data_IF_295308920571
#
_entry.id   IF_295308920571
#
_cell.length_a   1.000
_cell.length_b   1.000
_cell.length_c   1.000
_cell.angle_alpha   90.00
_cell.angle_beta   90.00
_cell.angle_gamma   90.00
#
_symmetry.space_group_name_H-M   'P 1'
#
loop_
_entity.id
_entity.type
_entity.pdbx_description
1 polymer ?
#
# COMPACT_ATOMS: atom_id res chain seq x y z
N UNK A 1 9.07 27.15 7.88
CA UNK A 1 10.14 25.89 7.94
C UNK A 1 10.90 24.85 8.96
N UNK A 2 10.20 23.74 9.45
CA UNK A 2 10.62 22.70 10.12
C UNK A 2 11.39 21.88 9.93
N UNK A 3 12.88 21.80 10.62
CA UNK A 3 13.83 21.12 10.01
C UNK A 3 13.32 18.99 10.31
N UNK A 4 13.50 18.55 9.61
CA UNK A 4 12.92 17.26 9.50
C UNK A 4 14.11 16.67 10.16
N UNK A 5 14.70 16.29 11.19
CA UNK A 5 15.80 14.95 11.93
C UNK A 5 14.84 14.32 12.01
N UNK A 6 15.89 13.27 11.28
CA UNK A 6 15.41 11.58 11.16
C UNK A 6 14.56 10.94 12.10
N UNK A 7 14.15 11.51 13.10
CA UNK A 7 13.89 10.08 13.88
C UNK A 7 12.17 10.76 14.97
N UNK A 8 11.46 11.61 14.31
CA UNK A 8 10.47 12.23 14.78
C UNK A 8 9.03 11.07 14.75
N UNK A 9 8.84 9.88 15.82
CA UNK A 9 7.42 9.52 15.97
C UNK A 9 6.16 10.54 15.74
N UNK A 10 5.57 9.79 14.50
CA UNK A 10 4.02 10.26 14.33
C UNK A 10 3.24 10.35 15.69
N UNK A 11 2.77 11.88 15.45
CA UNK A 11 1.27 11.44 16.85
C UNK A 11 0.56 10.70 16.38
N UNK A 12 0.14 10.81 17.48
CA UNK A 12 -1.31 9.13 17.36
C UNK A 12 -1.91 9.88 16.41
N UNK A 13 -2.48 11.26 16.01
CA UNK A 13 -3.18 11.56 15.52
C UNK A 13 -2.85 11.13 13.89
N UNK A 14 -1.47 12.17 13.56
CA UNK A 14 -0.89 11.48 11.92
C UNK A 14 -1.27 10.09 11.61
N UNK A 15 -0.61 9.19 13.11
CA UNK A 15 -0.39 7.79 12.47
C UNK A 15 -1.89 7.28 11.93
N UNK A 16 -3.34 7.55 12.91
CA UNK A 16 -4.74 7.56 12.45
C UNK A 16 -4.69 7.82 11.29
N UNK A 17 -4.60 9.52 10.71
CA UNK A 17 -4.86 9.87 9.44
C UNK A 17 -4.25 9.05 8.63
N UNK A 18 -3.22 8.92 8.68
CA UNK A 18 -2.32 8.07 7.73
C UNK A 18 -2.94 6.92 7.00
N UNK A 19 -3.50 6.32 7.93
CA UNK A 19 -4.14 5.10 7.67
C UNK A 19 -5.36 5.20 6.72
N UNK A 20 -6.24 6.31 6.37
CA UNK A 20 -7.27 6.98 5.23
C UNK A 20 -6.78 7.96 5.07
N UNK A 21 -5.61 8.00 4.40
CA UNK A 21 -5.54 8.75 3.44
C UNK A 21 -5.52 10.31 3.72
N UNK A 22 -6.10 10.47 5.03
CA UNK A 22 -6.22 12.10 5.40
C UNK A 22 -5.08 13.12 5.92
N UNK A 23 -4.17 12.90 6.22
CA UNK A 23 -2.59 13.72 5.86
C UNK A 23 -2.63 14.92 4.87
N UNK A 24 -2.35 16.36 5.11
CA UNK A 24 -1.83 17.50 4.50
C UNK A 24 -1.12 17.39 3.35
N UNK A 25 -0.91 17.81 2.32
CA UNK A 25 0.28 18.03 1.30
C UNK A 25 1.40 18.96 1.96
N UNK A 26 1.06 19.90 2.93
CA UNK A 26 1.92 20.32 3.95
C UNK A 26 2.90 19.64 4.79
N UNK A 27 2.36 18.26 5.22
CA UNK A 27 2.37 17.22 6.07
C UNK A 27 3.44 15.87 5.64
N UNK A 28 3.29 16.21 4.02
CA UNK A 28 3.74 14.76 3.52
C UNK A 28 4.08 14.89 2.01
N UNK A 29 4.78 16.10 2.06
CA UNK A 29 5.62 16.57 0.86
C UNK A 29 7.35 16.89 1.19
N UNK A 30 7.69 15.93 0.70
CA UNK A 30 9.36 16.39 0.98
C UNK A 30 10.15 16.46 -0.46
N UNK A 31 11.31 16.66 -0.07
CA UNK A 31 12.11 17.58 -1.41
C UNK A 31 13.04 16.33 -2.13
N UNK A 32 13.61 15.22 -1.17
CA UNK A 32 14.05 14.27 -1.29
C UNK A 32 13.48 12.83 -0.88
N UNK A 33 13.87 11.72 -1.23
CA UNK A 33 13.41 10.35 -0.92
C UNK A 33 13.62 9.87 0.82
N UNK A 34 15.06 10.34 0.89
CA UNK A 34 15.70 10.22 2.13
C UNK A 34 15.05 10.84 3.89
N UNK A 35 14.44 12.26 3.34
CA UNK A 35 12.79 12.61 4.17
C UNK A 35 12.27 11.98 4.17
N UNK A 36 11.32 11.39 3.45
CA UNK A 36 10.24 10.49 3.47
C UNK A 36 10.36 9.18 4.57
N UNK A 37 9.07 9.38 5.32
CA UNK A 37 9.31 8.26 6.55
C UNK A 37 8.50 7.01 5.62
N UNK A 38 9.33 5.95 6.28
CA UNK A 38 8.52 5.01 6.38
C UNK A 38 6.70 4.55 6.80
N UNK A 39 5.91 5.13 6.48
CA UNK A 39 4.61 5.00 6.57
C UNK A 39 4.06 3.74 6.92
N UNK A 40 4.75 2.31 6.33
CA UNK A 40 4.34 1.03 6.32
C UNK A 40 4.55 0.78 7.62
N UNK A 41 5.90 0.84 8.13
CA UNK A 41 6.41 0.26 9.19
C UNK A 41 6.07 1.33 10.55
N UNK A 42 5.66 2.42 10.15
CA UNK A 42 4.51 3.15 11.45
C UNK A 42 3.59 3.01 11.58
N UNK A 43 2.84 2.30 10.88
CA UNK A 43 1.63 1.59 10.34
C UNK A 43 1.51 0.50 11.28
N UNK A 44 2.47 -0.85 11.37
CA UNK A 44 2.53 -1.91 11.53
C UNK A 44 1.83 -2.27 13.28
N UNK A 45 1.75 -1.35 14.45
CA UNK A 45 1.38 -0.99 15.41
C UNK A 45 -0.28 -1.49 15.60
N UNK A 46 -1.08 0.01 13.99
CA UNK A 46 -2.23 0.13 13.60
C UNK A 46 -2.65 -1.38 13.33
N UNK A 47 -1.85 -1.97 12.09
CA UNK A 47 -2.48 -3.51 11.72
C UNK A 47 -2.32 -4.10 12.77
N UNK A 48 -1.68 -4.18 13.63
CA UNK A 48 -1.86 -5.62 14.51
C UNK A 48 -3.10 -5.15 15.51
N UNK A 49 -2.71 -4.02 15.90
CA UNK A 49 -3.99 -3.64 17.10
C UNK A 49 -5.20 -4.27 16.22
N UNK A 50 -5.71 -3.72 14.72
CA UNK A 50 -7.12 -3.59 14.19
C UNK A 50 -7.02 -5.25 13.63
N UNK A 51 -6.12 -6.60 13.52
CA UNK A 51 -6.34 -7.69 13.03
C UNK A 51 -6.65 -8.33 14.42
N UNK A 52 -6.43 -8.06 15.51
CA UNK A 52 -6.07 -8.62 17.15
C UNK A 52 -7.83 -8.04 17.49
N UNK A 53 -8.23 -6.75 17.18
CA UNK A 53 -9.75 -6.12 17.31
C UNK A 53 -10.97 -7.15 16.31
N UNK A 54 -10.43 -6.82 15.76
CA UNK A 54 -11.25 -8.00 14.45
C UNK A 54 -11.27 -9.71 14.32
N UNK A 55 -10.12 -10.25 15.42
CA UNK A 55 -10.77 -11.09 15.80
C UNK A 55 -11.73 -11.49 17.23
N UNK A 56 -11.49 -10.75 18.10
CA UNK A 56 -11.89 -10.41 19.48
C UNK A 56 -13.64 -9.89 18.92
N UNK A 57 -13.65 -9.11 17.93
CA UNK A 57 -15.29 -8.52 17.54
C UNK A 57 -16.11 -10.06 17.31
N UNK A 58 -14.93 -10.27 16.01
CA UNK A 58 -16.19 -11.80 15.84
C UNK A 58 -16.44 -12.58 16.38
N UNK A 59 -15.20 -12.71 17.96
CA UNK A 59 -15.37 -14.01 18.62
C UNK A 59 -16.86 -13.58 19.39
N UNK A 60 -16.76 -12.03 20.09
CA UNK A 60 -18.07 -11.75 20.58
C UNK A 60 -19.57 -11.70 20.03
N UNK A 61 -19.46 -11.24 18.73
CA UNK A 61 -20.66 -11.03 17.95
C UNK A 61 -21.39 -12.37 17.10
N UNK A 62 -19.98 -12.67 16.64
CA UNK A 62 -20.47 -13.94 15.59
C UNK A 62 -20.86 -15.32 16.38
N UNK A 63 -19.53 -15.61 17.71
CA UNK A 63 -19.66 -16.41 18.68
C UNK A 63 -19.23 -17.89 18.08
N UNK A 64 -18.89 -17.65 16.83
CA UNK A 64 -17.44 -17.99 16.34
C UNK A 64 -16.32 -17.40 15.87
N UNK A 65 -15.05 -17.78 16.12
CA UNK A 65 -13.84 -17.35 15.70
C UNK A 65 -13.35 -17.26 14.21
N UNK A 66 -12.81 -16.48 13.67
CA UNK A 66 -12.47 -16.20 12.24
C UNK A 66 -11.39 -17.85 12.15
N UNK A 67 -11.26 -18.27 10.70
CA UNK A 67 -10.67 -19.68 10.68
C UNK A 67 -9.04 -19.32 10.91
N UNK A 68 -8.60 -19.57 11.73
CA UNK A 68 -7.66 -19.30 12.68
C UNK A 68 -6.44 -20.23 11.16
N UNK A 69 -6.52 -21.14 10.49
CA UNK A 69 -5.75 -21.92 9.63
C UNK A 69 -5.80 -20.85 8.24
N UNK A 70 -6.66 -20.30 8.20
CA UNK A 70 -6.91 -19.15 6.92
C UNK A 70 -5.97 -17.87 7.59
N UNK A 71 -6.06 -17.27 8.24
CA UNK A 71 -5.94 -16.35 8.95
C UNK A 71 -4.17 -16.41 9.06
N UNK A 72 -3.87 -17.93 9.82
CA UNK A 72 -2.18 -18.22 9.76
C UNK A 72 -1.09 -17.85 8.16
N UNK A 73 -2.83 -18.61 7.30
CA UNK A 73 -2.03 -18.79 5.93
C UNK A 73 -2.02 -17.59 5.54
N UNK A 74 -2.84 -16.22 5.43
CA UNK A 74 -2.08 -14.94 5.30
C UNK A 74 -1.43 -14.84 5.74
N UNK A 75 -1.25 -14.78 7.11
CA UNK A 75 -0.10 -14.01 8.06
C UNK A 75 1.00 -14.66 7.32
N UNK A 76 1.44 -15.74 7.28
CA UNK A 76 2.71 -16.71 6.68
C UNK A 76 2.99 -15.86 5.21
N UNK A 77 1.99 -15.40 4.55
CA UNK A 77 1.94 -14.98 3.03
C UNK A 77 2.49 -13.80 3.13
N UNK A 78 1.90 -12.94 4.16
CA UNK A 78 2.31 -11.20 4.16
C UNK A 78 3.88 -11.61 4.51
N UNK A 79 4.80 -12.53 5.60
CA UNK A 79 5.95 -12.66 5.64
C UNK A 79 6.23 -12.59 4.54
N UNK A 80 6.17 -13.82 4.08
CA UNK A 80 6.90 -14.00 2.24
C UNK A 80 7.10 -13.28 1.50
N UNK A 81 6.07 -12.26 1.36
CA UNK A 81 5.55 -11.11 0.53
C UNK A 81 6.44 -9.82 0.69
N UNK A 82 7.21 -10.16 1.66
CA UNK A 82 8.03 -9.10 2.42
C UNK A 82 9.64 -9.56 2.28
N UNK A 83 10.04 -10.71 1.72
CA UNK A 83 11.14 -11.02 1.24
C UNK A 83 11.53 -10.45 0.18
N UNK A 84 11.14 -10.26 -0.83
CA UNK A 84 11.43 -8.97 -2.21
C UNK A 84 12.65 -7.95 -1.23
N UNK A 85 11.75 -7.26 -0.93
CA UNK A 85 12.18 -5.82 -0.61
C UNK A 85 13.58 -6.26 0.56
N UNK A 86 14.15 -7.49 1.36
CA UNK A 86 14.89 -7.40 1.65
C UNK A 86 16.38 -8.02 0.74
N UNK A 87 16.03 -8.94 -0.28
CA UNK A 87 16.79 -9.81 -1.29
C UNK A 87 16.97 -8.58 -2.46
N UNK A 88 15.99 -7.25 -3.07
CA UNK A 88 16.00 -6.56 -3.91
C UNK A 88 15.87 -5.63 -3.19
N UNK A 89 16.70 -4.58 -3.43
CA UNK A 89 16.43 -3.04 -3.32
C UNK A 89 15.10 -2.73 -3.67
N UNK A 90 14.10 -1.73 -3.31
CA UNK A 90 12.97 -1.62 -4.12
C UNK A 90 12.77 -1.90 -5.64
N UNK A 91 11.97 -2.88 -6.08
CA UNK A 91 12.57 -2.40 -7.55
C UNK A 91 11.53 -1.60 -8.27
N UNK A 92 10.58 -1.32 -7.48
CA UNK A 92 9.19 -0.46 -7.55
C UNK A 92 10.32 1.26 -7.53
N UNK A 93 10.96 1.82 -6.65
CA UNK A 93 11.01 2.94 -6.66
C UNK A 93 12.63 2.99 -6.84
N UNK A 94 13.83 1.99 -6.90
CA UNK A 94 14.57 1.56 -8.09
C UNK A 94 14.25 1.92 -9.53
N UNK A 95 13.83 1.54 -9.80
CA UNK A 95 13.25 1.55 -11.57
C UNK A 95 12.54 2.62 -11.87
N UNK A 96 11.58 3.46 -10.73
CA UNK A 96 10.86 4.55 -11.25
C UNK A 96 12.41 5.70 -10.76
N UNK A 97 12.92 5.88 -9.80
CA UNK A 97 14.18 6.78 -10.00
C UNK A 97 14.97 6.70 -11.08
N UNK A 98 14.82 5.41 -11.56
CA UNK A 98 16.05 5.19 -12.69
C UNK A 98 15.07 5.96 -14.23
N UNK A 99 14.08 5.83 -14.21
CA UNK A 99 13.31 6.58 -15.05
C UNK A 99 12.92 7.55 -15.19
N UNK A 100 12.75 8.69 -13.95
CA UNK A 100 12.72 9.63 -13.40
C UNK A 100 14.35 10.53 -13.58
N UNK A 101 15.43 9.87 -13.20
CA UNK A 101 16.87 10.54 -13.85
C UNK A 101 16.98 10.60 -15.10
N UNK A 102 16.46 9.32 -16.11
CA UNK A 102 16.83 9.57 -17.62
C UNK A 102 16.06 10.16 -18.32
N UNK A 103 14.53 9.81 -18.24
CA UNK A 103 13.46 9.72 -19.07
C UNK A 103 12.23 11.14 -18.70
N UNK A 104 12.67 12.19 -17.50
CA UNK A 104 11.82 12.85 -17.16
C UNK A 104 11.59 14.43 -18.65
N UNK A 105 10.59 14.70 -18.41
CA UNK A 105 10.13 15.61 -19.72
C UNK A 105 10.17 16.70 -19.11
N UNK A 106 9.64 16.78 -17.76
CA UNK A 106 9.54 17.91 -16.80
C UNK A 106 9.31 17.88 -15.56
N UNK A 107 9.30 18.77 -14.37
CA UNK A 107 9.53 18.24 -12.78
C UNK A 107 8.49 19.49 -12.20
N UNK A 108 7.78 18.68 -12.03
CA UNK A 108 6.47 19.25 -10.87
C UNK A 108 6.85 19.91 -9.73
N UNK A 109 6.45 20.55 -9.25
CA UNK A 109 7.36 21.19 -7.65
C UNK A 109 7.03 20.21 -6.92
N UNK A 110 7.96 19.70 -6.02
CA UNK A 110 7.60 18.48 -4.43
C UNK A 110 6.65 19.33 -3.85
N UNK A 111 7.01 20.51 -3.62
CA UNK A 111 6.13 21.81 -2.42
C UNK A 111 4.85 21.80 -2.86
N UNK A 112 4.50 21.27 -4.31
CA UNK A 112 2.83 22.06 -4.80
C UNK A 112 1.68 21.02 -4.45
N UNK A 113 0.37 21.52 -3.74
CA UNK A 113 -0.49 20.96 -3.60
C UNK A 113 -1.08 19.97 -4.91
N UNK A 114 -0.81 20.69 -5.76
CA UNK A 114 -1.39 20.29 -7.27
C UNK A 114 -0.44 18.74 -7.71
N UNK A 115 0.48 19.09 -7.30
CA UNK A 115 1.55 18.19 -7.33
C UNK A 115 0.84 16.58 -6.46
N UNK A 116 0.97 16.86 -5.66
CA UNK A 116 0.14 15.81 -4.23
C UNK A 116 -1.32 15.08 -5.00
N UNK A 117 -2.07 15.95 -5.30
CA UNK A 117 -3.44 15.17 -5.89
C UNK A 117 -3.00 14.67 -6.77
N UNK A 118 -2.20 15.40 -7.93
CA UNK A 118 -1.88 14.20 -8.81
C UNK A 118 -1.34 12.98 -9.14
N UNK A 119 -0.35 13.21 -8.05
CA UNK A 119 0.36 11.55 -7.57
C UNK A 119 -0.77 11.14 -6.96
N UNK A 120 -1.42 11.55 -6.00
CA UNK A 120 -2.65 10.34 -5.54
C UNK A 120 -3.78 9.46 -6.71
N UNK A 121 -4.07 10.81 -7.57
CA UNK A 121 -4.91 10.43 -9.10
C UNK A 121 -3.62 9.44 -9.82
N UNK A 122 -3.06 9.84 -9.58
CA UNK A 122 -1.59 8.74 -10.56
C UNK A 122 -1.62 7.34 -10.06
N UNK A 123 -1.11 7.34 -8.94
CA UNK A 123 -1.02 6.23 -7.88
C UNK A 123 -2.48 4.94 -8.24
N UNK A 124 -3.75 5.79 -7.66
CA UNK A 124 -4.42 4.93 -7.67
C UNK A 124 -5.23 4.41 -9.25
N UNK A 125 -4.56 5.32 -10.30
CA UNK A 125 -5.05 5.26 -11.58
C UNK A 125 -3.80 3.63 -12.15
N UNK A 126 -2.62 4.00 -11.39
CA UNK A 126 -2.29 2.57 -11.95
C UNK A 126 -1.98 1.61 -11.34
N UNK A 127 -2.11 1.55 -9.85
CA UNK A 127 -2.95 0.43 -9.21
C UNK A 127 -4.23 -0.25 -9.77
N UNK A 128 -5.22 0.57 -10.27
CA UNK A 128 -6.32 0.27 -11.05
C UNK A 128 -5.97 -0.71 -12.08
N UNK A 129 -4.79 -0.40 -12.82
CA UNK A 129 -5.02 -0.99 -14.19
C UNK A 129 -3.98 -2.14 -13.66
N UNK A 130 -3.02 -1.95 -12.84
CA UNK A 130 -2.21 -3.18 -12.48
C UNK A 130 -3.38 -4.18 -11.92
N UNK A 131 -4.28 -3.77 -10.94
CA UNK A 131 -5.46 -4.53 -10.81
C UNK A 131 -6.34 -5.48 -11.90
N UNK A 132 -6.79 -4.33 -12.87
CA UNK A 132 -7.30 -5.12 -13.79
C UNK A 132 -6.78 -6.02 -14.45
N UNK A 133 -5.42 -5.45 -14.75
CA UNK A 133 -4.42 -6.75 -15.59
C UNK A 133 -3.70 -7.99 -14.90
N UNK A 134 -3.98 -7.74 -13.91
CA UNK A 134 -3.92 -9.45 -12.75
C UNK A 134 -5.33 -10.12 -12.87
N UNK A 135 -6.27 -9.35 -13.42
CA UNK A 135 -7.64 -10.45 -13.50
C UNK A 135 -7.50 -10.85 -15.24
N UNK A 136 -7.14 -9.78 -16.21
CA UNK A 136 -7.33 -10.14 -17.87
C UNK A 136 -5.70 -10.75 -17.69
N UNK A 137 -4.80 -11.21 -17.20
CA UNK A 137 -3.57 -11.48 -17.74
C UNK A 137 -3.07 -12.87 -17.35
N UNK A 138 -3.03 -14.24 -17.53
CA UNK A 138 -2.61 -15.35 -16.84
C UNK A 138 -1.79 -15.05 -16.02
N UNK A 139 -0.68 -14.78 -16.50
CA UNK A 139 0.88 -14.55 -15.94
C UNK A 139 0.47 -13.63 -14.53
N UNK A 140 0.18 -12.50 -14.66
CA UNK A 140 -0.54 -11.64 -13.41
C UNK A 140 -1.31 -12.68 -12.35
N UNK A 141 -2.72 -13.03 -12.91
CA UNK A 141 -3.17 -14.13 -12.46
C UNK A 141 -2.59 -15.12 -10.95
N UNK A 142 -1.95 -15.15 -12.06
CA UNK A 142 -0.73 -16.54 -11.69
C UNK A 142 0.13 -15.64 -10.17
N UNK A 143 0.39 -14.84 -9.77
CA UNK A 143 0.86 -13.68 -9.14
C UNK A 143 -0.01 -13.11 -8.00
N UNK A 144 -1.75 -12.82 -8.55
CA UNK A 144 -2.47 -12.52 -7.92
C UNK A 144 -3.82 -13.35 -7.39
N UNK A 145 -3.36 -14.50 -7.82
CA UNK A 145 -4.67 -15.59 -7.15
C UNK A 145 -4.65 -16.31 -5.54
N UNK A 146 -3.96 -15.81 -5.16
CA UNK A 146 -3.22 -16.32 -4.18
C UNK A 146 -3.72 -15.23 -2.66
N UNK A 147 -3.85 -14.20 -3.55
CA UNK A 147 -4.99 -12.92 -2.94
C UNK A 147 -6.05 -13.24 -2.60
N UNK A 148 -6.99 -13.70 -3.52
CA UNK A 148 -8.30 -14.48 -4.13
C UNK A 148 -8.36 -15.83 -3.54
N UNK A 149 -7.53 -16.72 -2.99
CA UNK A 149 -8.12 -17.62 -2.47
C UNK A 149 -8.04 -17.76 -0.86
N UNK A 150 -8.50 -16.67 -0.17
CA UNK A 150 -8.61 -16.86 1.41
C UNK A 150 -10.12 -17.43 1.14
N UNK A 151 -10.05 -17.79 2.25
CA UNK A 151 -11.63 -18.58 2.49
C UNK A 151 -12.53 -17.22 3.38
N UNK A 152 -11.72 -16.81 4.73
CA UNK A 152 -12.75 -15.59 5.04
C UNK A 152 -12.31 -14.18 4.29
N UNK A 153 -13.09 -13.52 4.27
CA UNK A 153 -12.46 -11.68 3.62
C UNK A 153 -12.71 -10.83 5.11
N UNK A 154 -11.65 -11.20 5.74
CA UNK A 154 -10.71 -9.87 6.87
C UNK A 154 -9.64 -9.45 6.49
N UNK A 155 -9.17 -8.77 7.58
CA UNK A 155 -8.29 -8.32 7.80
C UNK A 155 -6.72 -8.76 7.32
N UNK A 156 -6.84 -9.87 7.95
CA UNK A 156 -5.71 -10.64 7.37
C UNK A 156 -5.41 -11.24 5.86
N UNK A 157 -6.77 -10.61 5.30
CA UNK A 157 -6.76 -11.21 3.79
C UNK A 157 -5.89 -10.02 2.82
N UNK A 158 -5.87 -8.61 3.30
CA UNK A 158 -4.56 -7.81 3.30
C UNK A 158 -3.60 -8.13 2.84
N UNK A 159 -3.04 -9.09 3.71
CA UNK A 159 -1.74 -9.52 3.88
C UNK A 159 -1.33 -11.05 2.93
N UNK A 160 -2.57 -10.82 2.44
CA UNK A 160 -2.33 -12.18 1.70
C UNK A 160 -1.53 -12.07 0.37
N UNK A 161 -0.60 -11.58 0.06
CA UNK A 161 0.20 -11.55 -1.29
C UNK A 161 1.30 -12.42 -1.46
N UNK A 162 0.95 -12.74 -2.87
CA UNK A 162 2.20 -12.87 -3.35
C UNK A 162 3.27 -12.08 -3.53
N UNK A 163 4.70 -12.55 -3.20
CA UNK A 163 5.81 -12.05 -3.78
C UNK A 163 5.86 -11.57 -4.91
N UNK A 164 5.23 -12.10 -6.13
CA UNK A 164 5.73 -11.82 -7.47
C UNK A 164 4.61 -11.05 -7.71
N UNK A 165 3.75 -10.65 -6.68
CA UNK A 165 2.97 -9.53 -7.26
C UNK A 165 3.71 -8.16 -7.49
N UNK A 166 4.79 -7.48 -6.68
CA UNK A 166 5.33 -7.03 -6.59
C UNK A 166 6.31 -6.45 -7.64
N UNK A 167 7.00 -7.71 -8.54
CA UNK A 167 7.47 -7.79 -9.98
C UNK A 167 6.31 -7.62 -11.24
N UNK A 168 5.08 -7.20 -10.88
CA UNK A 168 3.94 -7.13 -11.77
C UNK A 168 3.71 -5.99 -11.65
N UNK A 169 3.66 -5.39 -10.90
CA UNK A 169 3.13 -3.82 -10.51
C UNK A 169 3.89 -2.59 -10.76
N UNK A 170 4.68 -2.51 -10.06
CA UNK A 170 5.53 -1.38 -10.72
C UNK A 170 5.85 -0.81 -12.11
N UNK A 171 5.99 -1.67 -12.98
CA UNK A 171 5.58 -0.76 -14.47
C UNK A 171 4.87 -0.04 -15.10
N UNK A 172 3.24 0.01 -14.22
CA UNK A 172 1.93 0.94 -14.10
C UNK A 172 2.35 2.62 -13.29
N UNK A 173 3.44 2.33 -13.09
CA UNK A 173 3.72 4.06 -11.89
C UNK A 173 4.75 4.25 -13.28
N UNK A 174 5.42 3.84 -13.89
CA UNK A 174 6.62 4.32 -14.92
C UNK A 174 5.87 5.65 -15.54
N UNK A 175 5.10 5.95 -16.00
CA UNK A 175 4.18 6.99 -16.88
C UNK A 175 4.35 8.34 -15.80
N UNK A 176 4.23 7.74 -14.65
CA UNK A 176 4.51 9.03 -13.65
C UNK A 176 5.63 10.01 -13.37
N UNK A 177 7.14 9.15 -13.72
CA UNK A 177 8.15 9.11 -13.50
C UNK A 177 8.60 10.41 -14.66
N UNK A 178 7.85 11.11 -15.94
CA UNK A 178 8.06 11.42 -16.87
C UNK A 178 8.07 13.28 -16.20
N UNK A 179 7.08 13.18 -14.99
CA UNK A 179 6.36 14.76 -14.68
C UNK A 179 6.59 14.64 -12.57
N UNK A 180 6.66 13.29 -12.20
CA UNK A 180 6.02 13.51 -10.81
C UNK A 180 7.30 12.83 -9.86
N UNK A 181 8.16 14.13 -9.20
CA UNK A 181 9.19 13.70 -8.47
C UNK A 181 8.83 12.48 -7.32
N UNK A 182 10.12 11.77 -7.15
CA UNK A 182 10.59 10.59 -6.31
C UNK A 182 9.82 10.46 -4.93
N UNK A 183 10.39 11.55 -4.71
CA UNK A 183 9.78 11.86 -3.18
C UNK A 183 8.30 11.59 -2.76
N UNK A 184 7.23 12.68 -3.77
CA UNK A 184 5.86 12.53 -3.91
C UNK A 184 5.67 11.31 -4.36
N UNK A 185 5.94 10.65 -5.30
CA UNK A 185 5.61 9.24 -5.44
C UNK A 185 5.76 8.14 -4.00
N UNK A 186 7.26 8.07 -3.65
CA UNK A 186 7.17 7.38 -2.41
C UNK A 186 6.72 7.58 -1.33
N UNK A 187 5.62 9.02 -1.22
CA UNK A 187 4.53 9.16 -0.37
C UNK A 187 3.16 8.36 -0.32
N UNK A 188 3.47 8.48 -1.53
CA UNK A 188 1.63 8.19 -2.10
C UNK A 188 1.61 6.61 -2.26
N UNK A 189 2.83 5.95 -2.83
CA UNK A 189 2.36 4.17 -3.01
C UNK A 189 2.28 3.94 -1.91
N UNK A 190 2.64 4.77 -0.82
CA UNK A 190 2.48 3.62 0.93
C UNK A 190 1.08 3.81 1.31
N UNK A 191 0.69 5.57 1.14
CA UNK A 191 -0.07 5.75 1.52
C UNK A 191 -1.67 4.95 0.96
N UNK A 192 -1.54 4.68 -0.70
CA UNK A 192 -2.21 3.67 -1.74
C UNK A 192 -2.22 2.36 -0.86
N UNK A 193 -1.07 1.80 -0.54
CA UNK A 193 -0.87 0.45 0.16
C UNK A 193 -1.66 0.33 1.77
N UNK A 194 -1.38 1.64 2.60
CA UNK A 194 -1.94 1.40 3.98
C UNK A 194 -3.74 1.34 3.34
N UNK A 195 -4.16 2.62 2.59
CA UNK A 195 -5.57 2.39 2.53
C UNK A 195 -6.36 1.17 2.08
N UNK A 196 -5.66 0.58 0.86
CA UNK A 196 -5.81 -1.04 1.14
C UNK A 196 -6.42 -1.91 1.67
N UNK A 197 -5.46 -1.83 2.61
CA UNK A 197 -5.53 -2.63 4.08
C UNK A 197 -7.47 -2.56 4.52
N UNK A 198 -7.94 -1.34 4.47
CA UNK A 198 -9.35 -1.60 4.46
C UNK A 198 -10.22 -1.75 4.36
N UNK A 199 -10.02 -1.98 3.09
CA UNK A 199 -10.83 -2.83 1.74
C UNK A 199 -11.51 -4.01 2.16
N UNK A 200 -10.32 -4.92 2.87
CA UNK A 200 -10.35 -6.03 3.43
C UNK A 200 -11.27 -6.56 4.78
N UNK A 201 -12.50 -6.39 4.72
CA UNK A 201 -13.29 -6.60 6.18
C UNK A 201 -14.63 -7.03 5.93
N UNK A 202 -15.44 -7.90 6.43
CA UNK A 202 -16.61 -7.93 6.30
C UNK A 202 -17.69 -6.87 7.04
N UNK A 203 -16.83 -5.64 7.72
CA UNK A 203 -17.81 -4.85 8.42
C UNK A 203 -18.54 -4.22 7.55
N UNK A 204 -18.13 -3.98 6.02
CA UNK A 204 -18.79 -3.42 4.94
C UNK A 204 -19.17 -4.39 3.99
N UNK A 205 -20.36 -5.08 4.42
CA UNK A 205 -20.70 -6.06 3.14
C UNK A 205 -21.09 -6.11 1.70
N UNK A 206 -20.94 -4.41 1.94
CA UNK A 206 -21.32 -3.84 -0.36
C UNK A 206 -20.05 -4.41 -0.74
N UNK A 207 -18.85 -3.50 0.31
CA UNK A 207 -17.22 -3.76 -0.31
C UNK A 207 -16.61 -5.68 -0.85
N UNK A 208 -17.56 -6.17 0.38
CA UNK A 208 -17.23 -7.70 0.31
C UNK A 208 -17.42 -8.29 -0.51
N UNK A 209 -18.63 -7.94 -1.81
CA UNK A 209 -19.28 -8.74 -2.76
C UNK A 209 -18.30 -8.30 -3.93
N UNK A 210 -18.11 -6.94 -4.21
CA UNK A 210 -17.30 -6.40 -5.33
C UNK A 210 -15.95 -6.71 -5.51
N UNK A 211 -15.54 -7.43 -3.88
CA UNK A 211 -13.85 -7.50 -4.29
C UNK A 211 -13.53 -8.77 -3.89
N UNK A 212 -14.65 -9.50 -3.81
CA UNK A 212 -14.21 -11.38 -4.16
C UNK A 212 -14.56 -11.94 -5.43
N UNK A 213 -14.39 -11.05 -6.23
CA UNK A 213 -14.34 -11.32 -7.86
C UNK A 213 -12.93 -10.43 -8.41
#
# INVERSE_FOLDING_TARGET
MGHYNGENELSLSQGVRMMFYVLQPNETSFKTIEEVPDYVEKATPYFTTMLALEFVLSWLWKGKPLRINDGLTSLSAGVVSRLPDVLFRGIELSTYIYFWNNYRLCELPWDSPWTWWLTFIGVDFGYYWFHRMAHEVNFMWAGHQAHHSAEDYNLTTALRQSFLQKYTSFVFYWPMALFIPPSVFAVHIQFNLLYQFWIHTEVNPVLCHILRK
#
